data_IF_412189849983
#
_entry.id   IF_412189849983
#
_cell.length_a   1.000
_cell.length_b   1.000
_cell.length_c   1.000
_cell.angle_alpha   90.00
_cell.angle_beta   90.00
_cell.angle_gamma   90.00
#
_symmetry.space_group_name_H-M   'P 1'
#
loop_
_entity.id
_entity.type
_entity.pdbx_description
1 polymer ?
#
# COMPACT_ATOMS: atom_id res chain seq x y z
N UNK A 1 -23.96 -57.77 16.19
CA UNK A 1 -22.82 -58.26 16.94
C UNK A 1 -20.98 -58.29 16.77
N UNK A 2 -20.97 -58.00 18.11
CA UNK A 2 -19.48 -58.53 18.93
C UNK A 2 -18.64 -58.95 17.55
N UNK A 3 -17.51 -58.74 18.40
CA UNK A 3 -16.95 -58.02 19.84
C UNK A 3 -15.23 -58.37 18.96
N UNK A 4 -14.09 -57.53 20.05
CA UNK A 4 -12.79 -57.31 20.35
C UNK A 4 -12.04 -57.36 19.61
N UNK A 5 -11.02 -56.41 19.83
CA UNK A 5 -9.75 -56.03 20.83
C UNK A 5 -9.38 -57.40 20.71
N UNK A 6 -7.38 -57.22 20.39
CA UNK A 6 -6.61 -57.41 21.47
C UNK A 6 -5.67 -56.53 21.28
N UNK A 7 -4.82 -56.28 22.40
CA UNK A 7 -3.63 -55.77 23.23
C UNK A 7 -2.45 -56.83 22.62
N UNK A 8 -1.22 -56.14 22.83
CA UNK A 8 -0.20 -56.58 23.34
C UNK A 8 1.14 -55.51 23.84
N UNK A 9 1.29 -55.26 25.02
CA UNK A 9 2.02 -55.77 26.04
C UNK A 9 3.46 -55.91 25.78
N UNK A 10 4.39 -55.08 26.19
CA UNK A 10 5.31 -55.24 27.38
C UNK A 10 6.71 -55.82 27.06
N UNK A 11 7.38 -54.76 27.01
CA UNK A 11 7.87 -54.98 28.23
C UNK A 11 9.62 -53.87 28.58
N UNK A 12 10.11 -53.41 29.46
CA UNK A 12 11.92 -53.37 28.92
C UNK A 12 12.35 -52.17 29.88
N UNK A 13 12.05 -51.76 31.38
CA UNK A 13 12.59 -50.83 31.76
C UNK A 13 14.19 -51.62 32.33
N UNK A 14 15.35 -50.46 31.76
CA UNK A 14 16.50 -50.95 32.16
C UNK A 14 16.97 -49.44 33.01
N UNK A 15 16.52 -49.11 34.67
CA UNK A 15 16.92 -48.55 35.06
C UNK A 15 18.56 -48.49 35.71
N UNK A 16 19.97 -47.41 35.19
CA UNK A 16 20.69 -47.39 35.71
C UNK A 16 21.74 -46.14 36.07
N UNK A 17 21.56 -45.69 37.16
CA UNK A 17 21.72 -44.61 37.55
C UNK A 17 23.12 -44.45 37.77
N UNK A 18 23.64 -42.39 37.18
CA UNK A 18 25.05 -42.20 37.81
C UNK A 18 24.30 -40.56 37.96
N UNK A 19 24.12 -39.81 39.04
CA UNK A 19 23.57 -38.62 39.71
C UNK A 19 25.00 -38.08 39.40
N UNK A 20 25.42 -37.26 38.62
CA UNK A 20 26.95 -36.28 38.72
C UNK A 20 25.99 -34.73 38.67
N UNK A 21 25.95 -34.31 40.04
CA UNK A 21 25.62 -33.26 40.63
C UNK A 21 27.03 -31.65 40.08
N UNK A 22 26.58 -31.07 39.11
CA UNK A 22 26.98 -30.19 38.27
C UNK A 22 26.23 -28.97 38.74
N UNK A 23 27.02 -27.81 40.04
CA UNK A 23 26.89 -26.95 40.11
C UNK A 23 27.00 -25.99 39.75
N UNK A 24 26.66 -25.60 38.35
CA UNK A 24 26.76 -24.66 37.41
C UNK A 24 26.09 -23.39 38.35
N UNK A 25 26.91 -22.24 39.15
CA UNK A 25 26.59 -21.35 39.22
C UNK A 25 26.38 -20.51 37.98
N UNK A 26 25.79 -19.83 36.99
CA UNK A 26 25.58 -19.37 36.14
C UNK A 26 24.25 -18.40 35.98
N UNK A 27 24.47 -17.70 36.36
CA UNK A 27 23.45 -16.28 36.21
C UNK A 27 22.93 -16.28 34.87
N UNK A 28 21.98 -16.36 34.79
CA UNK A 28 20.76 -16.48 33.58
C UNK A 28 20.34 -14.69 33.44
N UNK A 29 21.28 -14.01 32.86
CA UNK A 29 21.11 -12.75 32.07
C UNK A 29 19.79 -13.26 31.04
N UNK A 30 18.93 -12.78 31.26
CA UNK A 30 18.06 -12.69 30.87
C UNK A 30 17.55 -12.01 29.86
N UNK A 31 18.35 -12.09 28.04
CA UNK A 31 17.99 -11.03 27.58
C UNK A 31 16.62 -11.00 26.83
N UNK A 32 16.30 -10.00 27.30
CA UNK A 32 14.74 -9.64 26.49
C UNK A 32 14.85 -9.31 25.49
N UNK A 33 14.78 -9.56 24.26
CA UNK A 33 14.63 -9.47 23.23
C UNK A 33 13.78 -8.87 22.75
N UNK A 34 13.58 -7.19 22.76
CA UNK A 34 12.60 -6.65 22.52
C UNK A 34 12.43 -6.59 20.89
N UNK A 35 11.86 -7.33 20.30
CA UNK A 35 11.43 -7.33 18.62
C UNK A 35 10.34 -6.15 18.58
N UNK A 36 11.54 -5.10 18.30
CA UNK A 36 10.79 -3.76 17.11
C UNK A 36 10.42 -4.72 15.95
N UNK A 37 9.23 -4.29 16.28
CA UNK A 37 7.87 -4.69 15.21
C UNK A 37 8.47 -3.33 14.25
N UNK A 38 8.86 -3.57 13.58
CA UNK A 38 8.96 -2.28 12.68
C UNK A 38 7.43 -2.51 11.84
N UNK A 39 6.89 -1.41 12.09
CA UNK A 39 5.18 -1.45 11.25
C UNK A 39 5.86 -1.80 9.84
N UNK A 40 5.00 -2.82 9.56
CA UNK A 40 5.37 -2.86 7.94
C UNK A 40 4.09 -2.67 7.20
N UNK A 41 4.68 -1.21 7.13
CA UNK A 41 3.90 -0.20 6.64
C UNK A 41 4.30 -0.79 5.32
N UNK A 42 3.13 -1.59 4.04
CA UNK A 42 3.61 -2.18 2.76
C UNK A 42 3.63 -0.62 2.35
N UNK A 43 4.95 -0.58 1.46
CA UNK A 43 5.69 0.70 1.49
C UNK A 43 5.06 0.55 -0.07
N UNK A 44 3.48 1.26 -0.34
CA UNK A 44 3.27 1.48 -1.77
C UNK A 44 4.52 2.08 -2.57
N UNK A 45 4.22 1.65 -3.85
CA UNK A 45 5.48 2.58 -4.72
C UNK A 45 4.57 2.77 -6.18
N UNK A 46 4.60 3.59 -6.67
CA UNK A 46 3.87 3.53 -7.93
C UNK A 46 4.85 2.85 -8.79
N UNK A 47 3.90 1.71 -9.67
CA UNK A 47 4.19 0.77 -10.59
C UNK A 47 4.53 1.58 -11.52
N UNK A 48 5.00 0.68 -12.62
CA UNK A 48 5.92 1.73 -13.59
C UNK A 48 4.36 1.40 -14.62
N UNK A 49 4.08 2.65 -15.29
CA UNK A 49 3.40 3.11 -16.59
C UNK A 49 2.80 1.80 -17.10
N UNK A 50 1.67 1.07 -17.13
CA UNK A 50 1.52 0.22 -18.45
C UNK A 50 1.56 1.02 -20.19
N UNK A 51 1.59 0.35 -20.89
CA UNK A 51 1.87 0.78 -22.32
C UNK A 51 0.44 1.17 -22.50
N UNK A 52 -0.30 0.48 -22.32
CA UNK A 52 -1.45 0.57 -22.46
C UNK A 52 -2.55 1.93 -22.30
N UNK A 53 -1.75 2.39 -20.69
CA UNK A 53 -2.42 3.60 -19.94
C UNK A 53 -1.47 5.09 -20.53
N UNK A 54 -0.34 4.61 -21.10
CA UNK A 54 0.52 5.82 -21.75
C UNK A 54 0.43 5.95 -22.98
N UNK A 55 -0.67 5.42 -23.57
CA UNK A 55 -0.85 5.48 -25.11
C UNK A 55 -2.81 6.31 -24.86
N UNK A 56 -3.26 5.59 -23.74
CA UNK A 56 -4.52 6.39 -23.70
C UNK A 56 -4.62 7.72 -23.18
N UNK A 57 -3.57 8.15 -22.16
CA UNK A 57 -2.82 9.32 -21.63
C UNK A 57 -2.46 10.61 -22.81
N UNK A 58 -1.49 9.79 -23.98
CA UNK A 58 -1.16 10.46 -24.81
C UNK A 58 -2.37 10.95 -26.25
N UNK A 59 -3.22 9.78 -26.12
CA UNK A 59 -4.52 10.34 -26.79
C UNK A 59 -5.45 11.24 -26.32
N UNK A 60 -5.42 10.96 -24.75
CA UNK A 60 -6.19 12.18 -24.54
C UNK A 60 -5.64 13.58 -23.91
N UNK A 61 -4.97 13.45 -23.27
CA UNK A 61 -3.98 15.01 -23.39
C UNK A 61 -3.97 16.03 -25.17
N UNK A 62 -4.24 16.70 -24.91
CA UNK A 62 -3.57 18.11 -25.66
C UNK A 62 -1.96 18.20 -25.96
N UNK A 63 -1.59 18.17 -26.83
CA UNK A 63 0.22 18.06 -26.97
C UNK A 63 0.81 18.88 -26.48
N UNK A 64 0.54 20.12 -25.54
CA UNK A 64 1.02 21.26 -25.03
C UNK A 64 1.00 20.59 -23.63
N UNK A 65 -0.22 19.87 -22.95
CA UNK A 65 -0.14 19.35 -21.26
C UNK A 65 0.35 18.25 -21.76
N UNK A 66 0.72 17.20 -22.53
CA UNK A 66 1.36 15.95 -22.56
C UNK A 66 2.85 16.14 -22.46
N UNK A 67 3.22 17.15 -23.02
CA UNK A 67 4.98 17.44 -23.24
C UNK A 67 5.16 18.30 -22.12
N UNK A 68 4.78 19.27 -21.41
CA UNK A 68 4.66 20.12 -20.50
C UNK A 68 4.82 19.31 -18.91
N UNK A 69 4.09 17.89 -19.07
CA UNK A 69 3.56 17.31 -17.62
C UNK A 69 4.71 16.32 -17.41
N UNK A 70 5.57 16.52 -16.50
CA UNK A 70 6.24 14.54 -15.85
C UNK A 70 4.59 13.95 -14.89
N UNK A 71 3.82 13.25 -15.60
CA UNK A 71 2.85 12.56 -14.93
C UNK A 71 3.39 11.69 -14.30
N UNK A 72 3.49 11.55 -13.02
CA UNK A 72 3.56 10.30 -12.41
C UNK A 72 2.33 9.25 -12.32
N UNK A 73 2.52 7.72 -12.93
CA UNK A 73 1.26 6.99 -13.06
C UNK A 73 1.17 6.00 -11.66
N UNK A 74 0.17 6.28 -10.70
CA UNK A 74 -0.49 6.51 -9.45
C UNK A 74 -1.05 5.08 -9.49
N UNK A 75 -1.80 4.34 -10.27
CA UNK A 75 -2.65 3.20 -10.19
C UNK A 75 -3.40 2.94 -11.47
N UNK A 76 -3.85 2.12 -11.48
CA UNK A 76 -5.31 1.31 -12.36
C UNK A 76 -5.60 0.51 -12.14
N UNK A 77 -7.61 0.77 -12.37
CA UNK A 77 -8.60 -0.82 -12.31
C UNK A 77 -8.92 -0.56 -13.80
N UNK A 78 -9.37 -1.91 -13.98
CA UNK A 78 -9.56 -2.16 -14.95
C UNK A 78 -10.81 -3.61 -14.59
N UNK A 79 -12.04 -3.18 -15.30
CA UNK A 79 -13.31 -4.33 -15.18
C UNK A 79 -14.29 -4.11 -16.59
N UNK A 80 -14.95 -5.32 -16.56
CA UNK A 80 -15.97 -4.90 -17.81
C UNK A 80 -16.67 -3.81 -17.28
N UNK A 81 -17.05 -2.78 -16.43
CA UNK A 81 -18.08 -1.64 -15.64
C UNK A 81 -17.07 -0.50 -15.99
N UNK A 82 -15.61 -0.50 -15.83
CA UNK A 82 -14.75 0.73 -15.93
C UNK A 82 -13.73 0.49 -16.01
N UNK A 83 -13.17 1.30 -16.40
CA UNK A 83 -11.63 1.37 -16.74
C UNK A 83 -11.34 2.56 -16.11
N UNK A 84 -10.28 2.73 -15.37
CA UNK A 84 -9.76 3.98 -14.71
C UNK A 84 -8.10 4.08 -14.73
N UNK A 85 -8.01 4.96 -14.79
CA UNK A 85 -6.16 5.68 -14.39
C UNK A 85 -6.24 6.54 -13.48
N UNK A 86 -5.34 6.91 -12.40
CA UNK A 86 -4.98 8.22 -12.06
C UNK A 86 -3.45 8.24 -11.97
N UNK A 87 -2.88 9.55 -12.45
CA UNK A 87 -1.75 10.20 -12.45
C UNK A 87 -1.63 11.18 -11.35
N UNK A 88 -0.41 11.31 -10.62
CA UNK A 88 -0.13 12.84 -10.49
C UNK A 88 1.27 13.72 -10.91
N UNK A 89 0.98 14.70 -10.94
CA UNK A 89 2.07 15.82 -10.95
C UNK A 89 2.73 17.08 -9.92
N UNK A 90 3.61 17.85 -10.24
CA UNK A 90 3.80 18.99 -9.30
C UNK A 90 3.37 18.62 -7.62
N UNK A 91 3.99 17.65 -6.99
CA UNK A 91 3.24 17.53 -5.54
C UNK A 91 4.85 18.74 -4.82
N UNK A 92 3.70 19.78 -3.92
CA UNK A 92 4.34 20.82 -3.30
C UNK A 92 3.90 20.36 -1.70
N UNK A 93 4.90 20.50 -1.02
CA UNK A 93 4.53 20.56 0.53
C UNK A 93 4.62 21.55 0.62
N UNK A 94 2.64 21.98 1.72
CA UNK A 94 2.50 23.37 2.34
C UNK A 94 2.04 22.75 3.71
N UNK A 95 2.89 22.72 4.99
CA UNK A 95 2.81 22.51 5.88
C UNK A 95 3.10 20.76 6.77
N UNK A 96 1.49 20.49 6.95
CA UNK A 96 1.59 18.97 7.15
C UNK A 96 0.97 18.27 6.08
N UNK A 97 0.93 18.90 5.17
CA UNK A 97 0.03 18.40 4.07
C UNK A 97 0.87 18.50 2.64
N UNK A 98 1.02 17.81 1.49
CA UNK A 98 1.31 18.17 0.05
C UNK A 98 0.05 18.22 -0.81
N UNK A 99 -0.03 19.24 -1.50
CA UNK A 99 -0.65 19.80 -2.86
C UNK A 99 -0.20 18.87 -4.04
N UNK A 100 -1.30 18.33 -4.70
CA UNK A 100 -0.74 18.17 -5.68
C UNK A 100 -1.90 18.25 -7.20
N UNK A 101 -1.46 17.92 -8.09
CA UNK A 101 -2.58 17.44 -9.71
C UNK A 101 -2.98 16.45 -9.86
N UNK A 102 -4.13 15.82 -10.14
CA UNK A 102 -4.37 14.74 -10.35
C UNK A 102 -4.84 14.54 -11.72
N UNK A 103 -4.50 13.72 -12.61
CA UNK A 103 -5.16 13.32 -13.85
C UNK A 103 -5.87 11.97 -13.45
N UNK A 104 -7.39 12.11 -13.85
CA UNK A 104 -8.09 10.80 -14.50
C UNK A 104 -8.40 10.60 -15.47
N UNK A 105 -8.24 9.26 -15.58
CA UNK A 105 -8.69 8.68 -17.59
C UNK A 105 -9.71 8.21 -17.23
N UNK A 106 -10.70 7.70 -17.36
CA UNK A 106 -11.51 6.91 -17.20
C UNK A 106 -12.70 6.62 -18.44
N UNK A 107 -13.47 5.61 -18.46
CA UNK A 107 -14.36 5.01 -19.40
C UNK A 107 -15.12 4.05 -18.92
N UNK A 108 -16.61 4.17 -19.24
CA UNK A 108 -17.96 3.31 -18.44
C UNK A 108 -17.82 2.06 -19.68
N UNK A 109 -17.42 0.80 -19.23
CA UNK A 109 -17.38 0.29 -20.30
C UNK A 109 -16.55 0.23 -21.87
N UNK A 110 -16.47 -0.68 -21.84
CA UNK A 110 -15.58 -0.79 -23.60
C UNK A 110 -15.94 -0.12 -24.60
N UNK A 111 -17.25 0.42 -24.80
CA UNK A 111 -18.42 0.97 -25.68
C UNK A 111 -18.44 2.56 -25.72
N UNK A 112 -18.12 3.10 -24.49
CA UNK A 112 -17.82 4.67 -24.27
C UNK A 112 -16.78 4.88 -24.38
N UNK A 113 -16.86 6.51 -24.89
CA UNK A 113 -15.37 7.31 -25.02
C UNK A 113 -14.78 7.56 -23.71
N UNK A 114 -13.75 7.63 -24.09
CA UNK A 114 -12.85 8.16 -22.93
C UNK A 114 -12.90 9.45 -21.99
N UNK A 115 -12.63 9.85 -21.05
CA UNK A 115 -13.19 11.71 -20.21
C UNK A 115 -11.99 11.35 -19.65
N UNK A 116 -11.36 13.00 -19.54
CA UNK A 116 -10.34 12.97 -18.74
C UNK A 116 -10.86 14.14 -17.62
N UNK A 117 -10.50 14.18 -16.07
CA UNK A 117 -10.45 14.89 -15.38
C UNK A 117 -9.36 15.42 -14.88
N UNK A 118 -8.80 17.00 -14.25
CA UNK A 118 -8.29 17.09 -13.51
C UNK A 118 -8.54 17.47 -12.25
N UNK A 119 -7.75 17.54 -10.95
CA UNK A 119 -8.25 17.40 -9.89
C UNK A 119 -7.16 18.44 -9.14
N UNK A 120 -7.26 19.11 -8.80
CA UNK A 120 -6.78 19.94 -7.29
C UNK A 120 -6.88 18.92 -6.12
N UNK A 121 -5.56 18.43 -5.72
CA UNK A 121 -5.57 17.19 -4.42
C UNK A 121 -4.66 18.08 -3.61
N UNK A 122 -4.72 17.27 -2.21
CA UNK A 122 -4.11 17.33 -1.31
C UNK A 122 -3.80 16.09 0.14
N UNK A 123 -3.03 15.40 0.41
CA UNK A 123 -2.57 14.43 1.04
C UNK A 123 -2.60 14.78 2.22
N UNK A 124 -3.37 14.43 3.58
CA UNK A 124 -2.89 15.21 4.89
C UNK A 124 -2.22 14.11 5.18
N UNK A 125 -0.84 14.72 5.42
CA UNK A 125 0.45 13.36 5.73
C UNK A 125 0.19 12.68 7.22
N UNK A 126 -0.33 13.77 8.20
CA UNK A 126 -0.51 12.96 9.44
C UNK A 126 -2.05 12.13 9.25
N UNK A 127 -3.24 12.49 8.81
CA UNK A 127 -4.31 11.63 8.65
C UNK A 127 -4.28 10.36 7.68
N UNK A 128 -3.58 10.20 6.64
CA UNK A 128 -3.60 9.47 5.97
C UNK A 128 -4.72 9.52 5.02
N UNK A 129 -5.34 10.59 4.54
CA UNK A 129 -6.18 11.14 3.55
C UNK A 129 -5.93 11.63 2.57
N UNK A 130 -6.18 11.70 1.49
CA UNK A 130 -7.10 12.15 0.18
C UNK A 130 -7.81 12.86 0.04
N UNK A 131 -7.83 14.36 0.18
CA UNK A 131 -8.60 15.43 -0.34
C UNK A 131 -8.67 15.98 -1.50
N UNK A 132 -9.73 16.57 -2.26
CA UNK A 132 -9.48 17.19 -3.57
C UNK A 132 -10.41 18.48 -3.36
N UNK A 133 -10.08 19.27 -4.27
CA UNK A 133 -10.39 20.88 -3.98
C UNK A 133 -12.04 20.71 -5.01
N UNK A 134 -12.91 21.44 -4.50
CA UNK A 134 -14.15 21.82 -5.66
C UNK A 134 -13.89 22.90 -6.30
N UNK A 135 -14.78 23.55 -7.07
CA UNK A 135 -15.05 24.36 -8.20
C UNK A 135 -15.10 25.48 -7.41
N UNK A 136 -15.55 25.74 -6.09
CA UNK A 136 -15.75 26.75 -5.02
C UNK A 136 -14.33 27.12 -3.85
N UNK A 137 -13.03 25.97 -4.22
CA UNK A 137 -12.52 26.11 -3.49
C UNK A 137 -12.08 25.50 -2.48
N UNK A 138 -13.18 24.66 -2.24
CA UNK A 138 -13.50 24.06 -0.91
C UNK A 138 -13.23 22.38 -1.31
N UNK A 139 -12.41 22.12 0.35
CA UNK A 139 -11.42 20.55 0.32
C UNK A 139 -12.89 19.30 0.73
N UNK A 140 -12.28 18.52 -0.06
CA UNK A 140 -13.40 17.51 0.75
C UNK A 140 -12.71 15.90 0.43
N UNK A 141 -12.78 14.78 1.34
CA UNK A 141 -12.31 13.77 1.24
C UNK A 141 -12.68 12.98 -0.21
N UNK A 142 -11.12 13.21 -0.54
CA UNK A 142 -11.51 11.88 -1.64
C UNK A 142 -11.34 10.43 -1.63
N UNK A 143 -12.49 9.74 -1.85
CA UNK A 143 -12.44 7.60 -1.74
C UNK A 143 -11.42 7.69 -1.50
N UNK A 144 -11.00 6.80 -0.44
CA UNK A 144 -10.08 5.80 -0.54
C UNK A 144 -9.99 4.62 -0.75
N UNK A 145 -9.15 3.90 -0.69
CA UNK A 145 -9.34 2.32 -0.97
C UNK A 145 -8.39 1.66 -0.22
N UNK A 146 -8.32 0.70 0.13
CA UNK A 146 -6.89 -0.34 0.58
C UNK A 146 -6.20 -0.10 0.10
N UNK A 147 -5.24 0.35 0.98
CA UNK A 147 -3.71 1.03 0.67
C UNK A 147 -3.81 2.50 0.49
N UNK A 148 -4.46 3.11 0.68
CA UNK A 148 -4.87 4.65 0.61
C UNK A 148 -3.55 5.19 1.93
N UNK A 149 -3.85 4.64 2.71
CA UNK A 149 -3.04 5.65 3.63
C UNK A 149 -1.34 5.19 3.39
N UNK A 150 -0.69 4.17 2.66
CA UNK A 150 0.13 3.63 2.49
C UNK A 150 0.62 4.31 0.87
N UNK A 151 -0.42 4.77 0.51
CA UNK A 151 0.17 5.63 -0.91
C UNK A 151 0.08 6.99 -0.80
N UNK A 152 -0.77 7.75 0.17
CA UNK A 152 -0.56 9.02 1.10
C UNK A 152 1.10 8.73 1.60
N UNK A 153 1.71 8.18 2.41
CA UNK A 153 2.49 8.28 3.04
C UNK A 153 3.82 8.69 2.03
N UNK A 154 4.16 7.83 0.72
CA UNK A 154 4.30 7.87 -0.65
C UNK A 154 4.87 9.29 -0.63
N UNK A 155 3.15 9.81 -1.51
CA UNK A 155 3.25 11.11 -1.43
C UNK A 155 3.70 12.55 -0.76
N UNK A 156 3.44 12.06 0.79
CA UNK A 156 4.02 12.94 1.74
C UNK A 156 5.67 12.63 1.62
N UNK A 157 6.00 12.14 0.90
CA UNK A 157 7.73 11.96 1.02
C UNK A 157 8.36 12.34 -0.22
N UNK A 158 7.70 12.47 -1.58
CA UNK A 158 7.96 13.15 -2.59
C UNK A 158 8.16 14.93 -2.24
N UNK A 159 7.64 15.31 -1.32
CA UNK A 159 7.28 16.89 -1.18
C UNK A 159 8.14 16.93 0.38
N UNK A 160 9.45 16.66 1.07
CA UNK A 160 9.80 16.53 1.89
C UNK A 160 10.00 18.10 2.47
N UNK A 161 9.79 18.27 4.16
CA UNK A 161 9.81 19.45 4.73
C UNK A 161 10.47 20.32 3.86
N UNK A 162 11.10 21.46 3.77
CA UNK A 162 12.08 22.37 3.47
C UNK A 162 12.99 22.73 4.53
#
# INVERSE_FOLDING_TARGET
MSVLSRLRSCDGLQTSAAVRTILIMGSTAAAVSVASALPSHASWLPKPEPKFWSQVRRQMLDQDTAKQAEWTFMEAMQSPKIDAAEYLRDPRRLDQTVTFQALLLMRKGESNPWGTRQLSMRAQCLDGVLERQDQEGRWSPYPGRQGTASKVNWICAQAPNP
#
